data_IF_144232877262
#
_entry.id   IF_144232877262
#
_cell.length_a   1.000
_cell.length_b   1.000
_cell.length_c   1.000
_cell.angle_alpha   90.00
_cell.angle_beta   90.00
_cell.angle_gamma   90.00
#
_symmetry.space_group_name_H-M   'P 1'
#
loop_
_entity.id
_entity.type
_entity.pdbx_description
1 polymer ?
#
# COMPACT_ATOMS: atom_id res chain seq x y z
N UNK A 1 13.73 5.44 -18.07
CA UNK A 1 14.49 4.42 -17.18
C UNK A 1 15.08 4.50 -16.17
N UNK A 2 14.66 4.97 -14.67
CA UNK A 2 15.67 5.90 -13.75
C UNK A 2 15.08 5.60 -12.08
N UNK A 3 14.13 4.75 -11.95
CA UNK A 3 13.73 4.53 -10.21
C UNK A 3 14.49 3.10 -9.60
N UNK A 4 15.29 2.15 -10.82
CA UNK A 4 15.53 0.58 -9.95
C UNK A 4 16.79 0.60 -10.16
N UNK A 5 17.47 1.31 -10.90
CA UNK A 5 19.10 1.60 -10.84
C UNK A 5 19.72 1.63 -9.57
N UNK A 6 18.86 2.24 -8.23
CA UNK A 6 19.95 2.51 -6.90
C UNK A 6 19.15 1.34 -5.88
N UNK A 7 18.43 0.67 -6.31
CA UNK A 7 17.64 -0.59 -4.92
C UNK A 7 16.71 -0.27 -4.01
N UNK A 8 16.03 1.56 -4.12
CA UNK A 8 15.37 1.84 -2.98
C UNK A 8 13.82 1.00 -3.51
N UNK A 9 13.38 0.62 -2.40
CA UNK A 9 12.03 0.16 -2.20
C UNK A 9 11.12 1.35 -2.02
N UNK A 10 9.86 1.04 -3.35
CA UNK A 10 9.09 2.36 -3.59
C UNK A 10 7.38 1.58 -2.71
N UNK A 11 6.85 2.96 -2.41
CA UNK A 11 5.08 2.43 -2.58
C UNK A 11 4.33 3.77 -3.29
N UNK A 12 3.82 3.28 -4.58
CA UNK A 12 3.36 4.06 -5.37
C UNK A 12 1.61 4.26 -5.62
N UNK A 13 1.24 5.00 -4.90
CA UNK A 13 -0.16 5.69 -5.08
C UNK A 13 -0.85 4.86 -6.55
N UNK A 14 -1.68 4.09 -6.85
CA UNK A 14 -2.37 4.60 -8.26
C UNK A 14 -3.41 5.34 -8.34
N UNK A 15 -3.23 6.42 -9.77
CA UNK A 15 -4.36 7.60 -9.13
C UNK A 15 -4.82 7.19 -10.87
N UNK A 16 -6.19 8.10 -11.29
CA UNK A 16 -6.82 7.51 -13.05
C UNK A 16 -6.01 8.07 -13.81
N UNK A 17 -5.05 8.68 -13.42
CA UNK A 17 -4.19 8.52 -15.16
C UNK A 17 -3.11 6.89 -15.63
N UNK A 18 -3.32 6.08 -14.80
CA UNK A 18 -2.98 4.90 -14.82
C UNK A 18 -4.09 3.87 -15.15
N UNK A 19 -4.84 4.06 -15.77
CA UNK A 19 -6.78 3.31 -15.53
C UNK A 19 -6.55 1.69 -15.78
N UNK A 20 -5.35 1.31 -16.61
CA UNK A 20 -4.98 0.32 -16.51
C UNK A 20 -4.63 -0.58 -15.43
N UNK A 21 -3.63 0.26 -14.86
CA UNK A 21 -2.89 -0.50 -13.76
C UNK A 21 -3.96 -0.49 -12.34
N UNK A 22 -4.88 0.37 -12.56
CA UNK A 22 -5.66 0.39 -11.52
C UNK A 22 -7.02 -0.92 -11.75
N UNK A 23 -7.32 -0.81 -13.06
CA UNK A 23 -8.55 -1.98 -13.12
C UNK A 23 -7.41 -3.78 -12.97
N UNK A 24 -6.00 -3.40 -13.19
CA UNK A 24 -5.76 -4.73 -13.10
C UNK A 24 -5.47 -5.11 -11.29
N UNK A 25 -5.27 -3.63 -10.75
CA UNK A 25 -5.20 -3.91 -9.07
C UNK A 25 -6.12 -4.59 -8.87
N UNK A 26 -7.42 -3.71 -8.73
CA UNK A 26 -8.41 -4.65 -8.45
C UNK A 26 -9.52 -5.45 -8.64
N UNK A 27 -8.97 -6.40 -9.99
CA UNK A 27 -8.97 -7.42 -10.61
C UNK A 27 -8.09 -8.54 -9.16
N UNK A 28 -6.85 -8.55 -9.21
CA UNK A 28 -6.27 -9.04 -8.59
C UNK A 28 -6.40 -8.91 -7.18
N UNK A 29 -7.19 -8.14 -6.67
CA UNK A 29 -7.18 -7.68 -5.22
C UNK A 29 -8.62 -8.72 -4.67
N UNK A 30 -9.60 -8.83 -5.75
CA UNK A 30 -10.70 -9.50 -5.89
C UNK A 30 -10.38 -10.79 -6.36
N UNK A 31 -9.64 -11.37 -7.05
CA UNK A 31 -9.88 -12.82 -7.48
C UNK A 31 -8.94 -13.54 -6.81
N UNK A 32 -8.11 -12.87 -5.83
CA UNK A 32 -7.40 -13.47 -4.68
C UNK A 32 -8.29 -13.35 -3.33
N UNK A 33 -7.57 -14.58 -2.15
CA UNK A 33 -7.85 -14.19 -0.74
C UNK A 33 -6.42 -12.78 -0.23
N UNK A 34 -6.77 -11.82 -0.12
CA UNK A 34 -6.18 -10.77 0.83
C UNK A 34 -5.50 -11.28 1.61
N UNK A 35 -3.76 -10.93 2.27
CA UNK A 35 -3.64 -10.60 3.55
C UNK A 35 -4.36 -9.44 4.04
N UNK A 36 -4.98 -9.30 5.81
CA UNK A 36 -5.88 -8.27 6.05
C UNK A 36 -5.31 -7.71 6.96
N UNK A 37 -5.51 -6.58 7.44
CA UNK A 37 -5.19 -6.11 9.01
C UNK A 37 -6.20 -4.78 8.51
N UNK A 38 -6.53 -4.73 10.09
CA UNK A 38 -7.33 -3.10 10.44
C UNK A 38 -6.75 -2.41 11.82
N UNK A 39 -7.24 -1.45 11.53
CA UNK A 39 -6.47 -0.16 12.70
C UNK A 39 -7.45 0.90 13.04
N UNK A 40 -7.75 0.68 14.01
CA UNK A 40 -8.94 2.08 14.38
C UNK A 40 -8.05 2.81 15.04
N UNK A 41 -8.09 4.28 15.16
CA UNK A 41 -7.53 5.32 16.12
C UNK A 41 -8.08 5.74 16.13
N UNK A 42 -8.55 6.91 17.66
CA UNK A 42 -9.49 7.81 17.77
C UNK A 42 -8.65 8.94 17.77
N UNK A 43 -8.28 10.28 17.35
CA UNK A 43 -7.81 11.42 17.57
C UNK A 43 -8.42 12.62 17.26
N UNK A 44 -7.99 13.62 18.15
CA UNK A 44 -8.65 14.53 18.52
C UNK A 44 -10.58 14.66 18.56
N UNK A 45 -11.04 13.51 18.80
CA UNK A 45 -11.86 13.05 19.38
C UNK A 45 -13.10 12.58 18.41
N UNK A 46 -12.06 12.11 16.89
CA UNK A 46 -12.41 11.65 15.80
C UNK A 46 -12.32 10.27 15.70
N UNK A 47 -12.92 9.20 14.88
CA UNK A 47 -12.51 7.65 15.01
C UNK A 47 -12.25 7.77 13.69
N UNK A 48 -11.10 7.02 13.40
CA UNK A 48 -11.11 6.98 11.86
C UNK A 48 -10.26 5.40 11.88
N UNK A 49 -10.89 4.10 11.22
CA UNK A 49 -11.18 3.05 10.91
C UNK A 49 -10.51 3.05 9.45
N UNK A 50 -9.27 2.23 9.46
CA UNK A 50 -8.31 1.64 8.02
C UNK A 50 -8.45 -0.07 7.75
N UNK A 51 -8.45 -0.39 6.95
CA UNK A 51 -8.26 -1.73 6.27
C UNK A 51 -7.08 -1.65 5.35
N UNK A 52 -6.14 -2.83 5.17
CA UNK A 52 -5.06 -2.96 4.56
C UNK A 52 -5.62 -4.54 4.09
N UNK A 53 -5.67 -4.48 2.77
CA UNK A 53 -5.18 -5.79 2.06
C UNK A 53 -4.07 -6.10 1.44
N UNK A 54 -3.36 -6.56 0.89
CA UNK A 54 -2.16 -6.72 0.15
C UNK A 54 -2.44 -7.96 -0.70
N UNK A 55 -1.86 -8.38 -1.80
CA UNK A 55 -1.78 -9.71 -2.64
C UNK A 55 -0.42 -9.42 -3.79
N UNK A 56 0.37 -10.10 -3.26
CA UNK A 56 1.33 -10.69 -4.66
C UNK A 56 0.84 -10.46 -5.80
N UNK A 57 1.87 -9.60 -6.35
CA UNK A 57 1.71 -9.54 -7.62
C UNK A 57 2.72 -10.54 -8.13
N UNK A 58 1.63 -10.99 -8.75
CA UNK A 58 2.16 -12.31 -9.92
C UNK A 58 2.73 -12.07 -11.32
N UNK A 59 2.56 -11.54 -11.54
CA UNK A 59 2.42 -10.96 -12.66
C UNK A 59 2.44 -9.29 -12.74
N UNK A 60 3.94 -9.21 -12.53
CA UNK A 60 4.51 -7.50 -12.44
C UNK A 60 3.88 -7.04 -13.45
N UNK A 61 3.49 -5.42 -13.39
CA UNK A 61 3.04 -4.30 -14.01
C UNK A 61 4.55 -3.57 -14.74
N UNK A 62 5.67 -3.89 -13.98
CA UNK A 62 6.38 -2.88 -14.25
C UNK A 62 7.47 -3.76 -13.31
N UNK A 63 9.06 -3.68 -14.39
CA UNK A 63 10.29 -3.90 -13.27
C UNK A 63 10.23 -3.56 -11.65
N UNK A 64 10.23 -5.02 -10.52
CA UNK A 64 10.20 -4.81 -9.28
C UNK A 64 8.94 -4.45 -8.64
N UNK A 65 8.11 -4.55 -9.23
CA UNK A 65 6.50 -4.41 -8.39
C UNK A 65 6.79 -6.05 -7.80
N UNK A 66 5.94 -6.21 -7.04
CA UNK A 66 6.15 -7.55 -6.10
C UNK A 66 4.43 -7.36 -5.30
N UNK A 67 3.69 -6.22 -5.35
CA UNK A 67 2.82 -6.44 -4.36
C UNK A 67 1.29 -5.00 -5.07
N UNK A 68 0.25 -5.24 -5.12
CA UNK A 68 -0.70 -4.73 -4.87
C UNK A 68 -1.34 -4.05 -3.62
N UNK A 69 -1.66 -2.95 -2.89
CA UNK A 69 -2.11 -3.07 -1.91
C UNK A 69 -3.75 -2.13 -1.73
N UNK A 70 -4.39 -2.10 -1.02
CA UNK A 70 -5.64 -1.56 -1.32
C UNK A 70 -6.14 -1.20 0.13
N UNK A 71 -6.00 0.35 0.47
CA UNK A 71 -6.06 0.60 1.88
C UNK A 71 -7.84 1.30 1.92
N UNK A 72 -8.56 0.51 2.68
CA UNK A 72 -9.80 1.14 2.39
C UNK A 72 -9.76 2.02 4.19
N UNK A 73 -10.21 3.39 3.80
CA UNK A 73 -10.33 3.80 5.44
C UNK A 73 -11.65 4.91 5.35
N UNK A 74 -12.10 4.91 6.63
CA UNK A 74 -13.34 5.63 6.95
C UNK A 74 -13.17 6.54 8.01
N UNK A 75 -13.48 7.81 7.97
CA UNK A 75 -13.52 8.73 9.35
C UNK A 75 -14.97 8.74 10.29
N UNK A 76 -15.22 8.43 11.25
CA UNK A 76 -16.58 8.58 12.04
C UNK A 76 -17.82 8.17 10.60
N UNK A 77 -18.80 8.45 10.83
CA UNK A 77 -19.66 7.55 10.11
C UNK A 77 -19.90 8.37 8.26
N UNK A 78 -19.05 8.65 8.00
CA UNK A 78 -18.39 9.20 6.56
C UNK A 78 -18.36 8.13 5.10
N UNK A 79 -18.62 8.44 4.38
CA UNK A 79 -18.14 7.08 3.62
C UNK A 79 -17.11 7.06 2.79
N UNK A 80 -16.73 5.55 3.04
CA UNK A 80 -15.18 4.92 2.46
C UNK A 80 -14.82 5.75 1.97
N UNK A 81 -12.96 5.82 1.87
CA UNK A 81 -12.05 5.67 0.52
C UNK A 81 -11.25 4.65 0.66
N UNK A 82 -10.81 4.62 -0.65
CA UNK A 82 -10.41 3.33 -1.13
C UNK A 82 -9.33 4.24 -2.39
N UNK A 83 -8.44 3.51 -1.53
CA UNK A 83 -6.98 4.16 -2.36
C UNK A 83 -6.13 2.55 -2.39
N UNK A 84 -5.40 3.17 -4.25
CA UNK A 84 -4.64 1.60 -4.66
C UNK A 84 -3.20 1.92 -4.29
N UNK A 85 -2.61 1.22 -4.43
CA UNK A 85 -1.06 1.11 -4.53
C UNK A 85 -0.70 0.32 -5.02
N UNK A 86 0.78 0.23 -5.88
CA UNK A 86 2.06 -0.97 -6.33
C UNK A 86 2.78 -0.83 -5.36
N UNK A 87 3.46 -1.63 -4.88
CA UNK A 87 5.11 -1.63 -3.63
C UNK A 87 5.97 -2.54 -4.65
N UNK A 88 7.24 -2.69 -4.59
CA UNK A 88 8.52 -2.93 -4.56
C UNK A 88 9.04 -4.11 -3.92
N UNK A 89 7.88 -4.18 -2.52
CA UNK A 89 8.33 -5.23 -2.20
C UNK A 89 6.80 -5.60 -1.79
N UNK A 90 6.75 -7.13 -0.97
CA UNK A 90 5.67 -7.80 -0.35
C UNK A 90 5.38 -7.41 1.25
N UNK A 91 4.81 -6.57 1.53
CA UNK A 91 4.72 -5.67 3.32
C UNK A 91 3.74 -6.50 3.67
N UNK A 92 3.42 -6.57 4.58
CA UNK A 92 2.42 -6.90 5.74
C UNK A 92 1.23 -5.86 5.26
N UNK A 93 0.23 -6.70 5.82
CA UNK A 93 -0.78 -5.44 5.76
C UNK A 93 -0.71 -4.38 7.10
N UNK A 94 -0.10 -4.62 8.25
CA UNK A 94 0.34 -3.76 8.74
C UNK A 94 1.24 -2.95 8.33
N UNK A 95 2.42 -3.22 7.82
CA UNK A 95 3.33 -2.25 7.43
C UNK A 95 2.56 -1.40 6.26
N UNK A 96 1.49 -1.56 5.36
CA UNK A 96 0.93 -1.19 4.20
C UNK A 96 0.15 0.07 5.25
N UNK A 97 -0.43 -0.06 6.32
CA UNK A 97 -1.31 0.61 7.07
C UNK A 97 -0.07 2.11 7.30
N UNK A 98 1.38 1.55 8.10
CA UNK A 98 2.03 2.52 8.66
C UNK A 98 2.61 3.00 7.77
N UNK A 99 2.48 2.48 6.54
CA UNK A 99 3.36 3.66 5.30
C UNK A 99 1.96 4.25 4.25
N UNK A 100 1.45 3.74 4.55
CA UNK A 100 0.06 4.42 3.65
C UNK A 100 -0.39 6.36 4.63
N UNK A 101 0.16 5.50 5.61
CA UNK A 101 -0.44 7.03 6.76
C UNK A 101 1.03 7.64 6.91
N UNK A 102 1.80 7.65 6.82
CA UNK A 102 3.12 8.13 6.43
C UNK A 102 2.85 9.02 5.29
N UNK A 103 2.49 8.35 4.15
CA UNK A 103 2.20 9.02 2.84
C UNK A 103 1.08 10.13 2.83
N UNK A 104 0.45 9.82 3.47
CA UNK A 104 -0.70 11.05 3.64
C UNK A 104 -0.62 12.38 4.10
N UNK A 105 0.88 12.74 4.82
CA UNK A 105 1.34 14.12 5.19
C UNK A 105 1.71 14.47 3.78
N UNK A 106 1.72 14.02 2.66
CA UNK A 106 2.93 15.02 1.63
C UNK A 106 1.71 14.59 0.21
N UNK A 107 0.91 14.98 0.24
CA UNK A 107 -0.13 14.66 -0.92
C UNK A 107 0.39 15.46 -2.06
N UNK A 108 1.53 15.37 -2.82
CA UNK A 108 1.92 16.14 -3.93
C UNK A 108 2.75 15.15 -5.14
N UNK A 109 3.35 13.95 -4.37
CA UNK A 109 4.72 13.56 -5.19
C UNK A 109 4.35 12.25 -6.10
N UNK A 110 4.10 11.99 -7.09
CA UNK A 110 4.19 10.91 -7.97
C UNK A 110 5.51 10.61 -7.91
N UNK A 111 5.52 9.32 -7.04
CA UNK A 111 6.51 8.35 -6.48
C UNK A 111 7.64 8.43 -5.32
N UNK A 112 6.58 8.26 -4.23
CA UNK A 112 7.56 7.74 -3.06
C UNK A 112 8.35 6.66 -3.36
N UNK A 113 9.98 6.87 -3.30
CA UNK A 113 10.32 6.15 -3.46
C UNK A 113 11.00 6.14 -1.35
N UNK A 114 10.66 4.83 -0.92
CA UNK A 114 10.82 4.21 0.33
C UNK A 114 12.05 3.52 1.20
N UNK A 115 13.10 5.11 1.43
CA UNK A 115 14.74 4.44 1.58
C UNK A 115 14.43 3.54 2.95
N UNK A 116 13.60 2.69 2.93
CA UNK A 116 13.24 2.20 4.61
C UNK A 116 13.81 0.97 4.20
N UNK A 117 15.24 0.29 5.03
CA UNK A 117 15.62 -1.09 5.23
C UNK A 117 14.25 -2.03 6.31
N UNK A 118 13.45 -2.29 4.98
CA UNK A 118 12.39 -3.31 5.68
C UNK A 118 13.03 -4.71 5.72
N UNK A 119 13.95 -4.64 6.61
CA UNK A 119 14.67 -6.23 7.00
C UNK A 119 15.58 -6.06 8.73
N UNK A 120 14.84 -5.97 9.12
CA UNK A 120 15.31 -6.36 10.87
C UNK A 120 13.74 -6.93 11.65
N UNK A 121 12.91 -7.55 10.81
CA UNK A 121 11.62 -8.33 11.82
C UNK A 121 11.50 -9.45 11.23
N UNK A 122 12.24 -10.41 10.77
CA UNK A 122 12.04 -11.54 10.66
C UNK A 122 13.42 -12.50 11.25
N UNK A 123 13.65 -11.91 12.64
CA UNK A 123 14.53 -13.08 13.25
C UNK A 123 13.64 -12.97 15.05
N UNK A 124 12.40 -13.41 14.97
CA UNK A 124 12.36 -14.07 16.31
C UNK A 124 11.45 -15.60 15.55
N UNK A 125 11.60 -17.20 15.94
CA UNK A 125 12.78 -17.31 17.15
C UNK A 125 12.80 -18.90 16.66
N UNK A 126 14.06 -19.19 17.50
CA UNK A 126 14.89 -20.44 17.24
C UNK A 126 13.80 -21.45 18.09
#
# INVERSE_FOLDING_TARGET
QAITERGGDYLLALKGNRRHWVAHAKQRLTEVTPAVAERTETSHGRNEWREAEVVAAVEPLMPGHKAFIRITSQRDQTKPLVRLFMASTLLSPQQALDLSRAHWLIENGLHWVLDVHLGEDQSRAR
#
